data_IF_286189677567
#
_entry.id   IF_286189677567
#
_cell.length_a   1.000
_cell.length_b   1.000
_cell.length_c   1.000
_cell.angle_alpha   90.00
_cell.angle_beta   90.00
_cell.angle_gamma   90.00
#
_symmetry.space_group_name_H-M   'P 1'
#
loop_
_entity.id
_entity.type
_entity.pdbx_description
1 polymer ?
#
# COMPACT_ATOMS: atom_id res chain seq x y z
N UNK A 1 -21.79 8.53 60.66
CA UNK A 1 -21.26 7.49 59.72
C UNK A 1 -21.86 6.05 58.84
N UNK A 2 -22.47 7.14 57.58
CA UNK A 2 -23.86 6.42 57.47
C UNK A 2 -23.76 5.61 55.93
N UNK A 3 -23.54 3.95 56.43
CA UNK A 3 -24.54 3.24 55.59
C UNK A 3 -24.34 2.67 53.92
N UNK A 4 -23.71 3.83 53.06
CA UNK A 4 -23.15 3.92 51.72
C UNK A 4 -22.28 3.22 51.22
N UNK A 5 -21.74 2.78 52.47
CA UNK A 5 -19.99 2.20 51.62
C UNK A 5 -19.73 0.44 52.48
N UNK A 6 -20.40 0.22 52.46
CA UNK A 6 -20.59 -1.58 52.78
C UNK A 6 -21.94 -2.11 51.47
N UNK A 7 -22.28 -1.88 50.71
CA UNK A 7 -22.93 -2.23 50.13
C UNK A 7 -22.36 -2.79 48.51
N UNK A 8 -20.92 -1.77 48.54
CA UNK A 8 -19.94 -1.79 47.71
C UNK A 8 -19.02 -3.02 47.30
N UNK A 9 -19.03 -4.04 48.44
CA UNK A 9 -17.53 -4.93 48.70
C UNK A 9 -18.32 -6.58 48.50
N UNK A 10 -19.80 -6.50 48.11
CA UNK A 10 -20.21 -8.07 48.39
C UNK A 10 -20.97 -8.38 46.66
N UNK A 11 -20.52 -7.86 45.57
CA UNK A 11 -20.74 -8.16 44.72
C UNK A 11 -19.35 -8.67 43.72
N UNK A 12 -18.60 -9.12 44.31
CA UNK A 12 -17.11 -9.39 43.34
C UNK A 12 -17.23 -11.39 43.65
N UNK A 13 -17.67 -11.56 44.56
CA UNK A 13 -17.34 -12.47 44.77
C UNK A 13 -18.79 -14.31 44.66
N UNK A 14 -18.68 -14.36 43.42
CA UNK A 14 -19.30 -15.20 42.93
C UNK A 14 -19.15 -15.57 41.80
N UNK A 15 -19.12 -16.74 41.41
CA UNK A 15 -18.39 -18.16 41.45
C UNK A 15 -17.61 -18.75 40.38
N UNK A 16 -15.98 -19.24 40.73
CA UNK A 16 -15.02 -19.88 39.74
C UNK A 16 -15.39 -21.09 40.69
N UNK A 17 -16.19 -22.54 39.66
CA UNK A 17 -16.26 -24.06 39.78
C UNK A 17 -16.78 -24.53 38.41
N UNK A 18 -16.08 -24.61 37.41
CA UNK A 18 -15.69 -25.75 36.91
C UNK A 18 -14.53 -26.75 36.66
N UNK A 19 -13.81 -27.78 37.10
CA UNK A 19 -13.05 -28.68 37.13
C UNK A 19 -13.36 -30.28 36.54
N UNK A 20 -13.08 -30.43 35.40
CA UNK A 20 -13.32 -31.78 35.29
C UNK A 20 -13.67 -32.54 33.74
N UNK A 21 -12.26 -32.76 33.61
CA UNK A 21 -11.90 -34.00 32.75
C UNK A 21 -12.96 -33.95 31.41
N UNK A 22 -11.85 -34.58 29.84
CA UNK A 22 -12.95 -35.34 29.22
C UNK A 22 -12.04 -35.43 27.93
N UNK A 23 -11.19 -36.03 27.69
CA UNK A 23 -10.57 -36.92 26.85
C UNK A 23 -10.00 -36.29 24.82
N UNK A 24 -9.01 -36.62 25.01
CA UNK A 24 -8.58 -36.80 23.39
C UNK A 24 -9.32 -37.53 22.42
N UNK A 25 -9.97 -37.12 21.64
CA UNK A 25 -10.00 -38.16 20.64
C UNK A 25 -9.82 -37.09 19.10
N UNK A 26 -8.70 -37.72 18.19
CA UNK A 26 -8.04 -37.59 17.18
C UNK A 26 -9.69 -38.56 16.21
N UNK A 27 -10.17 -37.62 15.48
CA UNK A 27 -11.39 -38.40 14.37
C UNK A 27 -10.85 -38.02 13.18
N UNK A 28 -10.18 -38.88 12.77
CA UNK A 28 -9.29 -39.22 11.51
C UNK A 28 -10.57 -39.08 10.50
N UNK A 29 -11.84 -38.38 10.21
CA UNK A 29 -12.83 -38.70 8.63
C UNK A 29 -12.15 -38.48 7.79
N UNK A 30 -11.44 -39.78 7.05
CA UNK A 30 -12.04 -39.43 6.03
C UNK A 30 -13.06 -39.26 5.13
N UNK A 31 -13.04 -38.58 4.35
CA UNK A 31 -14.60 -38.86 3.00
C UNK A 31 -14.16 -39.75 2.52
N UNK A 32 -14.73 -40.49 1.96
CA UNK A 32 -14.49 -41.67 0.65
C UNK A 32 -14.13 -41.01 -0.93
N UNK A 33 -13.38 -41.21 -1.50
CA UNK A 33 -13.60 -41.87 -2.97
C UNK A 33 -14.63 -41.87 -3.91
N UNK A 34 -15.22 -41.04 -3.86
CA UNK A 34 -16.27 -40.96 -4.99
C UNK A 34 -15.87 -40.14 -6.35
N UNK A 35 -16.08 -40.54 -7.65
CA UNK A 35 -15.62 -39.99 -8.60
C UNK A 35 -16.61 -38.52 -9.10
N UNK A 36 -16.05 -37.55 -10.06
CA UNK A 36 -16.69 -36.69 -10.68
C UNK A 36 -17.03 -35.07 -10.05
N UNK A 37 -16.13 -34.52 -10.65
CA UNK A 37 -16.99 -33.15 -10.60
C UNK A 37 -16.07 -31.53 -10.07
N UNK A 38 -15.70 -31.41 -10.95
CA UNK A 38 -15.03 -29.83 -10.69
C UNK A 38 -14.18 -29.81 -9.99
N UNK A 39 -12.87 -28.66 -10.88
CA UNK A 39 -11.82 -28.40 -10.00
C UNK A 39 -12.09 -26.91 -8.74
N UNK A 40 -11.78 -27.49 -7.91
CA UNK A 40 -11.27 -25.80 -6.70
C UNK A 40 -9.87 -25.40 -6.79
N UNK A 41 -9.59 -24.48 -7.51
CA UNK A 41 -8.16 -24.01 -7.03
C UNK A 41 -8.41 -22.38 -7.20
N UNK A 42 -8.97 -21.97 -6.26
CA UNK A 42 -9.08 -20.12 -6.02
C UNK A 42 -9.22 -19.62 -4.57
N UNK A 43 -7.95 -20.01 -3.68
CA UNK A 43 -7.62 -18.92 -3.28
C UNK A 43 -5.92 -18.58 -3.37
N UNK A 44 -5.13 -19.64 -3.41
CA UNK A 44 -3.62 -19.60 -4.00
C UNK A 44 -3.02 -18.73 -4.58
N UNK A 45 -3.92 -18.56 -6.10
CA UNK A 45 -3.56 -18.15 -6.88
C UNK A 45 -3.85 -16.41 -6.76
N UNK A 46 -4.62 -15.94 -6.31
CA UNK A 46 -4.93 -14.59 -5.69
C UNK A 46 -3.48 -13.55 -4.56
N UNK A 47 -3.25 -14.42 -3.95
CA UNK A 47 -2.01 -13.83 -3.05
C UNK A 47 -0.45 -14.38 -4.23
N UNK A 48 0.03 -14.98 -4.78
CA UNK A 48 0.58 -15.36 -5.67
C UNK A 48 0.57 -14.02 -6.59
N UNK A 49 -0.40 -13.99 -7.17
CA UNK A 49 -0.33 -12.75 -8.31
C UNK A 49 -0.28 -11.72 -7.73
N UNK A 50 -0.94 -11.08 -6.22
CA UNK A 50 -0.74 -9.81 -5.85
C UNK A 50 0.89 -9.69 -5.15
N UNK A 51 1.32 -11.00 -4.93
CA UNK A 51 3.39 -10.95 -4.82
C UNK A 51 3.97 -11.00 -6.08
N UNK A 52 3.71 -11.35 -7.27
CA UNK A 52 3.88 -11.27 -8.14
C UNK A 52 4.12 -10.33 -8.76
N UNK A 53 3.07 -9.15 -8.55
CA UNK A 53 2.64 -7.69 -9.22
C UNK A 53 3.84 -6.98 -7.98
N UNK A 54 3.51 -6.76 -7.03
CA UNK A 54 4.20 -6.43 -6.07
C UNK A 54 5.58 -6.19 -6.25
N UNK A 55 6.00 -7.90 -6.66
CA UNK A 55 7.48 -7.83 -6.73
C UNK A 55 7.73 -7.23 -7.99
N UNK A 56 6.94 -7.39 -9.10
CA UNK A 56 7.35 -6.13 -10.45
C UNK A 56 6.91 -5.29 -10.56
N UNK A 57 6.28 -4.39 -9.59
CA UNK A 57 6.33 -3.25 -9.32
C UNK A 57 7.38 -2.85 -8.66
N UNK A 58 7.73 -3.40 -7.99
CA UNK A 58 9.40 -2.66 -7.11
C UNK A 58 10.37 -2.84 -7.55
N UNK A 59 10.53 -3.57 -8.56
CA UNK A 59 11.72 -4.35 -8.82
C UNK A 59 12.94 -3.03 -8.70
N UNK A 60 12.03 -2.13 -9.88
CA UNK A 60 13.01 -0.97 -10.62
C UNK A 60 13.40 -0.11 -9.22
N UNK A 61 12.86 0.00 -8.16
CA UNK A 61 13.76 0.69 -7.22
C UNK A 61 14.84 0.79 -6.86
N UNK A 62 15.66 -0.30 -7.32
CA UNK A 62 17.25 -0.46 -7.03
C UNK A 62 18.01 0.34 -8.28
N UNK A 63 17.32 0.66 -9.42
CA UNK A 63 17.90 2.11 -10.02
C UNK A 63 17.65 3.13 -9.95
N UNK A 64 17.43 3.64 -8.65
CA UNK A 64 17.23 5.06 -8.32
C UNK A 64 17.47 5.16 -6.71
N UNK A 65 18.21 6.44 -6.49
CA UNK A 65 18.75 7.13 -5.55
C UNK A 65 16.93 7.08 -4.37
N UNK A 66 16.96 6.78 -3.52
CA UNK A 66 15.86 7.39 -2.76
C UNK A 66 15.52 8.03 -2.62
N UNK A 67 14.28 9.18 -1.94
CA UNK A 67 14.36 10.47 -1.83
C UNK A 67 13.24 10.87 -0.43
N UNK A 68 13.76 10.92 0.29
CA UNK A 68 12.82 10.73 2.14
C UNK A 68 11.74 11.30 1.44
N UNK A 69 10.27 10.91 1.79
CA UNK A 69 9.47 11.80 1.62
C UNK A 69 9.34 12.84 2.65
N UNK A 70 10.10 12.92 3.62
CA UNK A 70 10.17 13.87 4.54
C UNK A 70 10.90 15.45 4.19
N UNK A 71 11.65 15.43 3.16
CA UNK A 71 12.22 16.00 2.12
C UNK A 71 11.23 17.14 0.87
N UNK A 72 9.97 15.97 0.50
CA UNK A 72 9.49 16.88 -0.17
C UNK A 72 8.62 18.41 0.42
N UNK A 73 8.39 19.33 -0.09
CA UNK A 73 8.12 20.10 0.57
C UNK A 73 6.44 20.39 0.24
N UNK A 74 6.02 19.89 -0.88
CA UNK A 74 4.40 19.51 -1.37
C UNK A 74 3.50 19.18 -0.63
N UNK A 75 2.44 18.86 -0.83
CA UNK A 75 1.72 18.11 -0.49
C UNK A 75 2.15 16.79 -0.90
N UNK A 76 1.92 15.65 -0.16
CA UNK A 76 2.04 13.69 -0.34
C UNK A 76 0.71 13.54 -1.22
N UNK A 77 -0.60 13.96 -0.74
CA UNK A 77 -1.79 13.57 -1.67
C UNK A 77 -2.25 15.20 -2.25
N UNK A 78 -3.14 14.04 -3.13
CA UNK A 78 -4.18 14.55 -3.86
C UNK A 78 -4.65 13.78 -5.04
N UNK A 79 -5.62 14.33 -5.98
CA UNK A 79 -6.81 13.58 -6.80
C UNK A 79 -5.98 13.51 -8.15
N UNK A 80 -4.70 13.92 -8.55
CA UNK A 80 -4.11 13.59 -10.15
C UNK A 80 -2.83 13.44 -9.59
N UNK A 81 -2.33 11.84 -9.94
CA UNK A 81 -1.28 11.23 -9.83
C UNK A 81 -0.17 12.25 -10.70
N UNK A 82 -0.05 13.07 -11.74
CA UNK A 82 0.95 13.51 -12.88
C UNK A 82 1.03 15.11 -12.36
N UNK A 83 0.35 15.90 -11.56
CA UNK A 83 -0.10 17.26 -10.88
C UNK A 83 0.97 16.57 -9.77
N UNK A 84 0.20 15.61 -9.02
CA UNK A 84 0.69 15.70 -7.54
C UNK A 84 2.35 14.61 -7.51
N UNK A 85 2.92 14.40 -8.57
CA UNK A 85 4.47 13.93 -9.06
C UNK A 85 5.02 15.38 -9.14
N UNK A 86 4.70 16.24 -10.09
CA UNK A 86 5.21 17.59 -10.67
C UNK A 86 5.61 18.42 -8.88
N UNK A 87 4.14 18.52 -8.47
CA UNK A 87 4.45 19.78 -7.43
C UNK A 87 5.64 18.99 -6.53
N UNK A 88 5.92 17.47 -6.35
CA UNK A 88 6.46 17.22 -5.49
C UNK A 88 8.12 17.25 -6.22
N UNK A 89 8.81 18.00 -7.19
CA UNK A 89 9.67 18.06 -7.33
C UNK A 89 9.80 19.98 -8.28
N UNK A 90 8.88 20.71 -7.94
CA UNK A 90 8.57 21.78 -8.55
C UNK A 90 9.84 22.61 -8.13
N UNK A 91 9.88 22.51 -7.05
CA UNK A 91 11.46 23.30 -5.72
C UNK A 91 12.74 22.77 -7.02
N UNK A 92 12.92 21.60 -8.18
CA UNK A 92 14.01 21.18 -8.36
C UNK A 92 14.10 22.46 -10.01
N UNK A 93 14.87 23.03 -9.54
CA UNK A 93 14.64 23.83 -11.08
C UNK A 93 15.25 23.40 -12.43
N UNK A 94 14.26 23.09 -13.16
CA UNK A 94 14.28 23.40 -14.64
C UNK A 94 15.36 24.24 -15.35
N UNK A 95 16.56 23.76 -15.47
CA UNK A 95 17.53 24.32 -16.10
C UNK A 95 17.00 24.24 -17.29
N UNK A 96 16.50 25.40 -18.05
CA UNK A 96 15.98 25.58 -19.44
C UNK A 96 15.68 24.06 -20.57
N UNK A 97 15.29 23.21 -19.75
CA UNK A 97 14.89 21.42 -20.47
C UNK A 97 13.53 21.11 -20.63
N UNK A 98 13.66 20.04 -21.65
CA UNK A 98 12.12 19.51 -21.69
C UNK A 98 12.12 18.67 -20.91
N UNK A 99 10.67 18.85 -20.10
CA UNK A 99 9.89 17.64 -19.32
C UNK A 99 9.35 17.17 -19.71
N UNK A 100 9.03 15.85 -19.53
CA UNK A 100 8.51 14.69 -19.53
C UNK A 100 7.68 14.20 -18.63
N UNK A 101 6.15 14.18 -18.58
CA UNK A 101 5.60 13.18 -17.32
C UNK A 101 4.90 12.02 -18.08
N UNK A 102 5.23 10.87 -17.48
CA UNK A 102 4.34 9.28 -17.76
C UNK A 102 3.76 8.75 -16.58
N UNK A 103 2.46 8.84 -16.81
CA UNK A 103 1.93 7.98 -15.71
C UNK A 103 1.55 6.60 -16.16
N UNK A 104 1.39 5.80 -15.38
CA UNK A 104 1.21 4.18 -15.54
C UNK A 104 0.44 3.79 -14.23
N UNK A 105 -0.47 2.70 -14.30
CA UNK A 105 -1.18 2.71 -13.57
C UNK A 105 -0.76 0.90 -13.47
N UNK A 106 -0.17 0.15 -12.67
CA UNK A 106 -0.11 -1.22 -12.58
C UNK A 106 -1.19 -1.47 -11.78
N UNK A 107 -1.78 -1.14 -11.08
CA UNK A 107 -2.67 -2.39 -10.35
C UNK A 107 -3.53 -0.81 -10.35
N UNK A 108 -5.07 -1.10 -9.56
CA UNK A 108 -6.40 -0.11 -9.92
C UNK A 108 -5.91 0.61 -8.76
N UNK A 109 -5.58 0.50 -7.74
CA UNK A 109 -4.84 1.39 -6.88
C UNK A 109 -3.69 1.67 -6.47
N UNK A 110 -2.88 1.70 -7.55
CA UNK A 110 -1.37 2.11 -7.98
C UNK A 110 -1.00 3.27 -9.00
N UNK A 111 -0.45 4.38 -8.48
CA UNK A 111 0.34 4.98 -9.61
C UNK A 111 1.71 5.15 -9.70
N UNK A 112 1.86 4.82 -11.16
CA UNK A 112 3.75 5.06 -10.98
C UNK A 112 4.20 6.32 -11.90
N UNK A 113 4.71 7.09 -11.58
CA UNK A 113 4.74 8.30 -12.15
C UNK A 113 6.33 8.74 -12.95
N UNK A 114 6.64 8.89 -14.10
CA UNK A 114 8.13 8.99 -14.22
C UNK A 114 7.93 10.44 -14.88
N UNK A 115 8.81 11.38 -14.11
CA UNK A 115 9.78 12.04 -15.04
C UNK A 115 10.85 11.95 -15.37
N UNK A 116 10.75 12.67 -16.95
CA UNK A 116 12.52 12.93 -17.66
C UNK A 116 12.64 14.36 -17.90
N UNK A 117 13.63 14.71 -17.35
CA UNK A 117 14.20 15.74 -17.55
C UNK A 117 15.32 16.14 -18.44
N UNK A 118 15.27 16.53 -19.67
CA UNK A 118 16.27 16.68 -20.69
C UNK A 118 17.13 17.86 -20.55
N UNK A 119 18.05 18.22 -20.25
CA UNK A 119 18.80 19.43 -19.65
C UNK A 119 19.94 19.10 -21.14
N UNK A 120 19.79 20.22 -21.82
CA UNK A 120 20.42 20.43 -22.76
C UNK A 120 21.57 21.76 -23.22
N UNK A 121 22.56 21.14 -22.62
CA UNK A 121 24.03 21.74 -22.44
C UNK A 121 24.84 22.33 -24.00
N UNK A 122 25.17 23.18 -23.69
CA UNK A 122 26.24 23.93 -25.34
C UNK A 122 26.71 22.37 -25.85
N UNK A 123 27.47 21.45 -25.13
CA UNK A 123 27.95 19.97 -25.44
C UNK A 123 27.83 19.04 -25.01
N UNK A 124 26.55 18.93 -23.85
CA UNK A 124 26.36 17.54 -23.59
C UNK A 124 24.87 17.93 -23.19
N UNK A 125 24.01 16.69 -23.48
CA UNK A 125 22.50 16.32 -23.28
C UNK A 125 22.53 15.54 -21.90
N UNK A 126 22.07 15.84 -20.82
CA UNK A 126 21.99 15.32 -19.22
C UNK A 126 20.82 14.91 -19.26
N UNK A 127 20.14 14.16 -18.69
CA UNK A 127 18.84 13.35 -18.45
C UNK A 127 18.64 12.46 -17.46
N UNK A 128 17.87 13.75 -16.55
CA UNK A 128 17.43 13.38 -15.13
C UNK A 128 16.13 12.59 -14.89
N UNK A 129 15.68 10.94 -14.26
CA UNK A 129 14.71 10.54 -14.06
C UNK A 129 14.46 10.23 -12.81
N UNK A 130 12.90 11.51 -12.62
CA UNK A 130 12.62 10.97 -11.19
C UNK A 130 11.44 10.10 -11.36
N UNK A 131 10.84 9.65 -10.39
CA UNK A 131 9.84 7.96 -10.35
C UNK A 131 9.41 8.45 -8.81
N UNK A 132 7.99 8.58 -9.13
CA UNK A 132 7.12 8.56 -7.57
C UNK A 132 5.86 7.62 -7.73
N UNK A 133 5.94 6.25 -6.77
CA UNK A 133 5.15 5.97 -6.53
C UNK A 133 3.94 5.80 -5.81
N UNK A 134 3.15 6.23 -6.10
CA UNK A 134 1.44 6.53 -5.48
C UNK A 134 0.99 5.22 -5.44
N UNK A 135 0.13 5.10 -3.63
CA UNK A 135 -0.83 4.40 -3.75
C UNK A 135 -2.25 4.53 -3.16
N UNK A 136 -3.87 4.56 -3.94
CA UNK A 136 -4.55 5.00 -2.89
C UNK A 136 -5.22 4.69 -2.10
N UNK A 137 -5.48 6.22 -1.01
CA UNK A 137 -5.94 6.28 -0.25
C UNK A 137 -7.25 5.96 0.26
N UNK A 138 -7.48 4.97 1.26
CA UNK A 138 -8.63 5.16 1.55
C UNK A 138 -9.71 4.33 0.70
N UNK A 139 -11.29 4.15 0.82
CA UNK A 139 -12.30 3.78 0.21
C UNK A 139 -13.32 4.82 -0.08
N UNK A 140 -13.77 5.54 -1.10
CA UNK A 140 -14.71 6.64 -1.38
C UNK A 140 -16.30 6.42 -0.38
N UNK A 141 -16.52 6.70 0.33
CA UNK A 141 -17.81 6.79 0.55
C UNK A 141 -18.86 7.24 -0.02
N UNK A 142 -18.30 7.81 -1.31
CA UNK A 142 -19.64 7.51 -2.44
C UNK A 142 -18.66 6.90 -3.65
N UNK A 143 -19.39 5.82 -4.41
CA UNK A 143 -19.06 5.01 -5.40
C UNK A 143 -18.38 5.60 -6.53
N UNK A 144 -19.04 7.40 -6.42
CA UNK A 144 -18.86 7.99 -8.04
C UNK A 144 -17.13 8.82 -7.65
N UNK A 145 -16.57 9.24 -6.04
CA UNK A 145 -15.84 10.07 -6.41
C UNK A 145 -14.47 9.89 -6.48
N UNK A 146 -13.52 10.68 -7.22
CA UNK A 146 -11.75 10.20 -7.32
C UNK A 146 -11.11 9.64 -6.25
N UNK A 147 -10.91 8.79 -6.75
CA UNK A 147 -9.45 8.21 -5.72
C UNK A 147 -8.93 9.75 -5.12
N UNK A 148 -8.19 9.67 -3.85
CA UNK A 148 -7.07 10.21 -3.17
C UNK A 148 -5.54 9.56 -3.39
N UNK A 149 -4.86 9.91 -4.41
CA UNK A 149 -3.45 9.17 -4.35
C UNK A 149 -2.53 9.59 -3.32
N UNK A 150 -1.84 9.07 -2.72
CA UNK A 150 -0.96 9.47 -1.67
C UNK A 150 0.64 8.72 -2.38
N UNK A 151 1.23 9.86 -2.42
CA UNK A 151 3.01 9.36 -2.59
C UNK A 151 3.29 8.69 -1.31
N UNK A 152 3.53 6.98 -1.96
CA UNK A 152 4.60 5.62 -0.97
C UNK A 152 6.24 6.04 -0.62
N UNK A 153 6.36 6.34 -2.19
CA UNK A 153 8.04 6.03 -2.47
C UNK A 153 8.41 7.43 -3.59
N UNK A 154 9.41 8.20 -3.34
CA UNK A 154 9.92 9.01 -4.55
C UNK A 154 11.69 8.44 -4.77
N UNK A 155 11.96 8.37 -5.94
CA UNK A 155 13.57 7.98 -6.26
C UNK A 155 13.90 8.88 -7.24
N UNK A 156 15.71 9.70 -7.47
CA UNK A 156 15.78 10.18 -8.99
C UNK A 156 16.90 9.12 -9.70
N UNK A 157 16.89 9.48 -10.64
CA UNK A 157 18.87 8.89 -11.20
C UNK A 157 18.90 9.55 -12.39
N UNK A 158 20.53 9.78 -12.53
CA UNK A 158 20.54 10.83 -13.27
C UNK A 158 21.75 10.42 -14.02
#
# INVERSE_FOLDING_TARGET
MSAKLKLFLIVVLTIFATAGAGVLMTGRQQPPAMVDGNVDRQPQHIRAIHQSQEVVAYSERSNYKTIPLQSINSSLQGSDPATLALNAFDDVPSVGGTRKVEVAYPQRNQALVTITEIKQGNNSVDTVKYRVEMTTFGRSLFISSPPVWQIVWAGVRD
#
